data_IF_382973035307
#
_entry.id   IF_382973035307
#
_cell.length_a   1.000
_cell.length_b   1.000
_cell.length_c   1.000
_cell.angle_alpha   90.00
_cell.angle_beta   90.00
_cell.angle_gamma   90.00
#
_symmetry.space_group_name_H-M   'P 1'
#
loop_
_entity.id
_entity.type
_entity.pdbx_description
1 polymer ?
#
# COMPACT_ATOMS: atom_id res chain seq x y z
N UNK A 1 -71.35 28.18 -37.09
CA UNK A 1 -70.98 27.20 -37.62
C UNK A 1 -70.16 26.49 -36.62
N UNK A 2 -70.52 25.16 -36.01
CA UNK A 2 -70.47 24.62 -35.42
C UNK A 2 -69.50 23.02 -36.01
N UNK A 3 -68.46 23.50 -36.31
CA UNK A 3 -67.70 21.61 -36.79
C UNK A 3 -68.23 20.69 -36.39
N UNK A 4 -68.70 19.98 -36.01
CA UNK A 4 -68.80 18.56 -35.54
C UNK A 4 -67.25 18.08 -36.12
N UNK A 5 -66.13 17.65 -35.93
CA UNK A 5 -65.03 16.80 -36.37
C UNK A 5 -65.81 15.74 -35.66
N UNK A 6 -65.69 14.65 -37.07
CA UNK A 6 -66.72 13.15 -36.56
C UNK A 6 -65.90 12.09 -35.24
N UNK A 7 -66.63 12.12 -34.35
CA UNK A 7 -66.14 10.97 -33.17
C UNK A 7 -64.96 10.01 -33.53
N UNK A 8 -65.16 9.49 -34.54
CA UNK A 8 -64.06 8.49 -35.05
C UNK A 8 -62.84 8.95 -34.72
N UNK A 9 -62.96 10.04 -35.73
CA UNK A 9 -61.16 10.88 -36.53
C UNK A 9 -60.74 11.29 -34.99
N UNK A 10 -61.06 11.82 -34.04
CA UNK A 10 -60.58 11.92 -32.44
C UNK A 10 -60.23 10.93 -32.18
N UNK A 11 -60.86 9.59 -31.86
CA UNK A 11 -60.15 8.42 -31.38
C UNK A 11 -59.36 8.01 -32.07
N UNK A 12 -59.22 7.80 -33.28
CA UNK A 12 -57.86 7.98 -34.15
C UNK A 12 -56.82 8.54 -33.91
N UNK A 13 -57.00 9.80 -34.01
CA UNK A 13 -56.29 10.89 -33.96
C UNK A 13 -55.60 10.25 -32.24
N UNK A 14 -56.37 10.22 -31.60
CA UNK A 14 -55.69 9.85 -30.07
C UNK A 14 -55.13 8.88 -29.46
N UNK A 15 -55.42 7.46 -30.89
CA UNK A 15 -54.46 6.16 -30.79
C UNK A 15 -53.12 6.19 -31.55
N UNK A 16 -53.45 7.36 -32.25
CA UNK A 16 -51.78 7.40 -33.02
C UNK A 16 -51.22 8.15 -31.85
N UNK A 17 -51.89 9.51 -31.38
CA UNK A 17 -50.99 10.11 -30.56
C UNK A 17 -50.54 9.51 -29.12
N UNK A 18 -51.21 8.15 -29.07
CA UNK A 18 -50.70 7.26 -27.56
C UNK A 18 -49.53 6.61 -28.48
N UNK A 19 -49.90 5.97 -29.52
CA UNK A 19 -48.56 5.27 -29.92
C UNK A 19 -47.09 6.11 -30.08
N UNK A 20 -47.63 7.68 -30.89
CA UNK A 20 -46.52 7.96 -31.07
C UNK A 20 -45.56 8.71 -29.63
N UNK A 21 -46.47 8.63 -28.47
CA UNK A 21 -45.94 8.69 -27.39
C UNK A 21 -44.91 7.47 -26.62
N UNK A 22 -45.45 6.19 -26.92
CA UNK A 22 -44.97 4.87 -26.23
C UNK A 22 -44.16 4.43 -27.30
N UNK A 23 -43.59 4.99 -28.63
CA UNK A 23 -42.14 5.01 -29.38
C UNK A 23 -41.25 6.09 -28.83
N UNK A 24 -41.51 7.41 -28.41
CA UNK A 24 -40.49 7.96 -28.12
C UNK A 24 -40.01 7.48 -26.49
N UNK A 25 -41.03 6.81 -25.59
CA UNK A 25 -40.64 6.56 -24.28
C UNK A 25 -40.02 5.15 -24.51
N UNK A 26 -40.11 4.09 -25.52
CA UNK A 26 -39.48 3.36 -25.63
C UNK A 26 -37.82 3.66 -26.35
N UNK A 27 -37.89 4.65 -26.91
CA UNK A 27 -36.69 5.29 -27.93
C UNK A 27 -35.87 5.55 -26.51
N UNK A 28 -36.17 6.69 -25.21
CA UNK A 28 -36.13 6.96 -24.17
C UNK A 28 -35.25 6.16 -23.71
N UNK A 29 -35.99 5.10 -23.21
CA UNK A 29 -35.65 3.97 -22.14
C UNK A 29 -34.03 2.88 -23.10
N UNK A 30 -34.54 3.08 -24.00
CA UNK A 30 -33.20 2.19 -25.02
C UNK A 30 -31.91 2.75 -25.26
N UNK A 31 -31.96 3.77 -25.27
CA UNK A 31 -30.60 4.47 -25.08
C UNK A 31 -30.01 5.02 -23.45
N UNK A 32 -31.07 4.98 -22.39
CA UNK A 32 -30.62 5.11 -21.55
C UNK A 32 -29.78 3.64 -20.76
N UNK A 33 -30.97 2.44 -21.06
CA UNK A 33 -30.63 0.97 -21.03
C UNK A 33 -28.66 0.71 -21.83
N UNK A 34 -28.54 1.08 -23.07
CA UNK A 34 -27.33 1.10 -23.81
C UNK A 34 -26.01 2.19 -23.11
N UNK A 35 -26.75 3.20 -22.44
CA UNK A 35 -25.92 4.25 -21.61
C UNK A 35 -25.26 3.23 -20.45
N UNK A 36 -26.24 3.16 -19.22
CA UNK A 36 -26.20 1.96 -18.02
C UNK A 36 -25.39 0.98 -18.47
N UNK A 37 -25.58 0.02 -19.71
CA UNK A 37 -24.36 -0.89 -20.46
C UNK A 37 -23.34 -0.60 -20.26
N UNK A 38 -22.61 0.55 -21.38
CA UNK A 38 -21.71 0.88 -21.11
C UNK A 38 -20.74 1.33 -19.90
N UNK A 39 -21.25 2.06 -18.96
CA UNK A 39 -20.96 2.37 -17.60
C UNK A 39 -20.75 1.52 -16.84
N UNK A 40 -21.65 0.15 -17.29
CA UNK A 40 -21.34 -0.84 -16.43
C UNK A 40 -20.41 -1.63 -16.75
N UNK A 41 -19.82 -1.85 -18.18
CA UNK A 41 -18.34 -2.19 -18.57
C UNK A 41 -17.37 -1.56 -18.18
N UNK A 42 -17.49 -0.28 -18.40
CA UNK A 42 -16.30 0.54 -17.85
C UNK A 42 -15.79 0.37 -16.18
N UNK A 43 -17.06 0.51 -15.36
CA UNK A 43 -16.40 -0.10 -14.18
C UNK A 43 -16.08 -1.13 -13.58
N UNK A 44 -16.67 -1.78 -14.26
CA UNK A 44 -15.98 -3.77 -14.77
C UNK A 44 -14.76 -3.36 -15.02
N UNK A 45 -13.83 -3.07 -15.92
CA UNK A 45 -12.44 -2.79 -16.34
C UNK A 45 -11.83 -1.70 -15.20
N UNK A 46 -12.38 -0.91 -14.53
CA UNK A 46 -11.70 -0.45 -13.29
C UNK A 46 -11.56 -1.21 -12.06
N UNK A 47 -12.84 -1.70 -12.13
CA UNK A 47 -12.66 -3.05 -10.46
C UNK A 47 -11.43 -3.88 -11.08
N UNK A 48 -11.19 -4.38 -12.28
CA UNK A 48 -10.14 -5.49 -13.06
C UNK A 48 -8.74 -4.75 -12.93
N UNK A 49 -8.75 -3.40 -13.62
CA UNK A 49 -7.45 -2.59 -13.36
C UNK A 49 -6.61 -2.75 -12.11
N UNK A 50 -7.97 -1.94 -10.93
CA UNK A 50 -7.08 -1.93 -9.13
C UNK A 50 -6.93 -3.51 -8.91
N UNK A 51 -7.59 -4.93 -8.86
CA UNK A 51 -7.57 -5.78 -8.40
C UNK A 51 -6.42 -6.54 -8.99
N UNK A 52 -5.97 -5.94 -10.48
CA UNK A 52 -4.31 -6.20 -10.96
C UNK A 52 -3.13 -5.66 -10.06
N UNK A 53 -3.59 -4.52 -9.55
CA UNK A 53 -2.62 -3.16 -9.34
C UNK A 53 -1.94 -4.20 -7.64
N UNK A 54 -3.10 -4.09 -7.20
CA UNK A 54 -3.48 -5.14 -5.84
C UNK A 54 -2.65 -6.30 -5.67
N UNK A 55 -2.94 -6.94 -6.82
CA UNK A 55 -2.28 -8.72 -6.84
C UNK A 55 -1.09 -8.64 -7.22
N UNK A 56 -0.36 -7.23 -7.76
CA UNK A 56 0.85 -6.86 -7.84
C UNK A 56 2.00 -6.37 -6.98
N UNK A 57 1.33 -5.59 -6.40
CA UNK A 57 1.78 -5.38 -4.89
C UNK A 57 1.66 -6.28 -3.68
N UNK A 58 0.62 -7.26 -3.45
CA UNK A 58 0.53 -8.74 -2.80
C UNK A 58 2.00 -9.52 -3.38
N UNK A 59 2.14 -9.42 -4.51
CA UNK A 59 3.14 -10.27 -5.26
C UNK A 59 4.42 -9.96 -4.55
N UNK A 60 4.60 -8.45 -4.76
CA UNK A 60 5.98 -8.02 -4.28
C UNK A 60 6.21 -7.78 -2.74
N UNK A 61 5.14 -7.68 -2.22
CA UNK A 61 4.98 -7.74 -0.75
C UNK A 61 5.56 -9.54 -0.24
N UNK A 62 5.26 -10.14 -0.97
CA UNK A 62 6.06 -11.59 -0.37
C UNK A 62 7.30 -12.28 -1.01
N UNK A 63 7.85 -11.07 -1.66
CA UNK A 63 9.58 -11.23 -1.78
C UNK A 63 10.09 -11.29 -0.31
N UNK A 64 11.60 -11.65 -0.63
CA UNK A 64 12.03 -12.12 0.28
C UNK A 64 13.52 -11.43 -0.06
N UNK A 65 13.95 -10.43 1.00
CA UNK A 65 15.09 -9.43 0.40
C UNK A 65 16.15 -9.66 1.70
N UNK A 66 17.71 -9.51 1.32
CA UNK A 66 18.75 -9.65 2.27
C UNK A 66 19.63 -8.47 2.27
N UNK A 67 18.86 -7.02 1.58
CA UNK A 67 19.14 -5.84 1.88
C UNK A 67 18.06 -4.78 2.95
N UNK A 68 18.19 -4.93 4.49
CA UNK A 68 17.49 -3.88 4.74
C UNK A 68 17.10 -2.55 4.33
N UNK A 69 18.01 -1.80 4.28
CA UNK A 69 17.76 -0.36 3.64
C UNK A 69 16.95 -0.51 2.52
N UNK A 70 17.36 -0.91 1.50
CA UNK A 70 16.65 -0.63 0.21
C UNK A 70 15.32 -1.57 0.22
N UNK A 71 15.05 -2.61 1.41
CA UNK A 71 13.62 -3.24 1.27
C UNK A 71 12.57 -2.08 2.33
N UNK A 72 13.53 -0.84 3.11
CA UNK A 72 12.47 -0.13 3.79
C UNK A 72 12.33 1.24 3.31
N UNK A 73 13.20 1.00 1.54
CA UNK A 73 12.89 1.97 0.50
C UNK A 73 11.16 1.48 -0.50
N UNK A 74 11.41 0.33 -0.61
CA UNK A 74 10.39 -0.49 -1.34
C UNK A 74 9.42 -0.64 -0.53
N UNK A 75 9.70 -0.64 0.85
CA UNK A 75 8.18 -1.18 1.61
C UNK A 75 7.52 0.53 2.11
N UNK A 76 8.23 1.66 1.84
CA UNK A 76 7.33 2.79 1.92
C UNK A 76 6.80 2.81 -0.41
N UNK A 77 7.43 2.84 -1.24
CA UNK A 77 6.80 2.92 -2.53
C UNK A 77 5.61 2.35 -2.30
N UNK A 78 5.78 0.84 -1.64
CA UNK A 78 4.36 0.15 -1.91
C UNK A 78 3.54 0.29 -0.74
N UNK A 79 3.50 1.26 0.19
CA UNK A 79 2.45 2.16 1.04
C UNK A 79 1.97 3.28 -0.17
N UNK A 80 2.74 4.29 -0.59
CA UNK A 80 2.65 4.69 -1.57
C UNK A 80 1.31 4.51 -2.63
N UNK A 81 1.89 3.45 -3.36
CA UNK A 81 1.14 2.22 -4.30
C UNK A 81 -0.45 1.94 -4.00
N UNK A 82 -0.41 1.49 -2.58
CA UNK A 82 -1.78 0.65 -2.06
C UNK A 82 -2.82 1.76 -1.26
N UNK A 83 -2.33 3.16 -0.85
CA UNK A 83 -2.81 4.25 -0.94
C UNK A 83 -3.40 4.90 -2.68
N UNK A 84 -2.42 4.74 -3.06
CA UNK A 84 -3.09 5.53 -4.31
C UNK A 84 -4.25 3.93 -4.86
N UNK A 85 -4.32 2.80 -4.32
CA UNK A 85 -4.89 2.12 -4.63
C UNK A 85 -6.74 2.09 -4.42
N UNK A 86 -6.40 2.54 -2.95
CA UNK A 86 -7.37 3.36 -2.03
C UNK A 86 -8.59 4.12 -2.49
N UNK A 87 -7.98 5.51 -2.98
CA UNK A 87 -7.89 6.64 -3.79
C UNK A 87 -8.81 6.07 -4.74
N UNK A 88 -8.28 5.47 -5.66
CA UNK A 88 -9.28 4.85 -6.52
C UNK A 88 -10.42 3.66 -6.88
N UNK A 89 -10.42 2.91 -5.72
CA UNK A 89 -11.12 2.59 -4.96
C UNK A 89 -12.44 3.22 -4.56
N UNK A 90 -11.89 4.04 -3.23
CA UNK A 90 -13.06 5.29 -3.25
C UNK A 90 -13.88 5.62 -4.25
N UNK A 91 -13.01 6.70 -5.23
CA UNK A 91 -14.07 7.50 -6.36
C UNK A 91 -14.49 5.96 -7.34
N UNK A 92 -13.90 4.76 -6.85
CA UNK A 92 -15.34 3.89 -8.18
C UNK A 92 -16.73 3.76 -7.46
N UNK A 93 -16.24 3.62 -5.74
CA UNK A 93 -17.20 2.94 -4.86
C UNK A 93 -18.84 4.48 -4.82
N UNK A 94 -18.01 5.71 -4.92
CA UNK A 94 -18.63 6.58 -5.02
C UNK A 94 -19.36 6.80 -6.61
N UNK A 95 -18.65 6.20 -7.91
CA UNK A 95 -19.11 6.69 -9.07
C UNK A 95 -20.07 5.42 -9.36
N UNK A 96 -19.96 4.19 -8.67
CA UNK A 96 -20.81 3.30 -8.39
C UNK A 96 -22.15 3.70 -7.95
N UNK A 97 -21.83 4.30 -6.99
CA UNK A 97 -22.73 4.47 -6.05
C UNK A 97 -24.46 5.80 -6.38
N UNK A 98 -23.50 6.74 -7.33
CA UNK A 98 -24.37 7.66 -7.91
C UNK A 98 -24.89 6.75 -9.45
N UNK A 99 -24.17 6.25 -9.87
CA UNK A 99 -25.01 5.04 -10.70
C UNK A 99 -26.30 4.17 -10.49
N UNK A 100 -26.18 4.04 -8.91
CA UNK A 100 -27.62 3.34 -8.69
C UNK A 100 -28.66 4.17 -8.73
N UNK A 101 -28.54 5.20 -9.17
CA UNK A 101 -30.18 6.27 -9.49
C UNK A 101 -30.77 6.05 -10.90
N UNK A 102 -29.54 5.50 -11.97
CA UNK A 102 -29.77 5.22 -12.81
C UNK A 102 -30.52 3.66 -13.26
N UNK A 103 -29.32 2.99 -12.53
CA UNK A 103 -29.58 1.81 -12.36
C UNK A 103 -29.38 0.21 -11.22
N UNK A 104 -29.84 0.45 -10.21
CA UNK A 104 -30.22 -0.39 -9.42
C UNK A 104 -29.40 -1.65 -9.10
N UNK A 105 -30.52 -2.69 -9.96
CA UNK A 105 -30.15 -3.97 -10.17
C UNK A 105 -28.61 -3.75 -10.33
N UNK A 106 -28.07 -3.13 -11.73
CA UNK A 106 -26.54 -3.34 -12.02
C UNK A 106 -25.43 -3.24 -11.34
N UNK A 107 -26.03 -1.50 -9.96
CA UNK A 107 -25.19 -0.58 -9.09
C UNK A 107 -25.25 -2.09 -8.13
N UNK A 108 -26.06 -2.61 -7.75
CA UNK A 108 -25.86 -3.99 -6.61
C UNK A 108 -24.47 -5.06 -6.94
N UNK A 109 -24.70 -5.46 -8.43
CA UNK A 109 -23.66 -6.68 -8.89
C UNK A 109 -22.14 -5.77 -8.66
N UNK A 110 -22.21 -4.21 -9.27
CA UNK A 110 -20.87 -3.95 -8.87
C UNK A 110 -20.15 -3.47 -7.46
N UNK A 111 -21.70 -3.11 -6.86
CA UNK A 111 -20.94 -3.08 -5.39
C UNK A 111 -20.61 -4.37 -4.34
N UNK A 112 -21.56 -5.46 -5.16
CA UNK A 112 -20.42 -6.80 -4.39
C UNK A 112 -19.53 -7.50 -4.91
N UNK A 113 -18.98 -6.28 -6.25
CA UNK A 113 -18.08 -6.99 -6.53
C UNK A 113 -16.71 -5.83 -6.14
N UNK A 114 -17.16 -4.63 -5.72
CA UNK A 114 -16.60 -3.45 -5.32
C UNK A 114 -16.03 -4.14 -3.83
N UNK A 115 -16.98 -4.72 -3.01
CA UNK A 115 -16.96 -5.34 -2.02
C UNK A 115 -15.54 -6.31 -1.97
N UNK A 116 -15.64 -7.20 -2.53
CA UNK A 116 -14.80 -8.27 -2.32
C UNK A 116 -13.33 -7.50 -2.98
N UNK A 117 -13.58 -6.62 -3.88
CA UNK A 117 -12.24 -5.85 -3.82
C UNK A 117 -11.45 -5.24 -2.67
N UNK A 118 -12.34 -4.38 -2.20
CA UNK A 118 -12.33 -3.92 -0.74
C UNK A 118 -11.65 -4.83 0.82
N UNK A 119 -12.02 -6.42 0.72
CA UNK A 119 -11.65 -7.15 1.14
C UNK A 119 -10.14 -7.66 0.82
N UNK A 120 -9.65 -7.67 -0.09
CA UNK A 120 -8.49 -7.72 -1.12
C UNK A 120 -7.57 -6.65 -0.60
N UNK A 121 -7.91 -5.13 -0.87
CA UNK A 121 -7.43 -3.97 -0.30
C UNK A 121 -6.59 -4.45 0.97
N UNK A 122 -7.90 -4.34 1.82
CA UNK A 122 -7.37 -4.83 3.62
C UNK A 122 -6.81 -6.22 4.00
N UNK A 123 -6.85 -6.83 2.77
CA UNK A 123 -5.92 -8.87 3.26
C UNK A 123 -4.48 -7.56 2.85
N UNK A 124 -4.18 -7.10 1.45
CA UNK A 124 -2.83 -6.24 1.36
C UNK A 124 -2.04 -5.71 2.21
N UNK A 125 -3.15 -4.56 3.09
CA UNK A 125 -2.83 -3.22 3.97
C UNK A 125 -1.77 -4.41 5.30
N UNK A 126 -2.79 -5.70 5.40
CA UNK A 126 -2.67 -6.20 6.62
C UNK A 126 -1.30 -7.26 6.46
N UNK A 127 -0.87 -7.53 4.99
CA UNK A 127 0.33 -7.67 4.59
C UNK A 127 1.51 -7.47 4.67
N UNK A 128 1.12 -5.61 4.33
CA UNK A 128 2.18 -5.04 4.22
C UNK A 128 2.72 -4.02 5.49
N UNK A 129 1.84 -4.49 6.49
CA UNK A 129 2.08 -3.73 7.75
C UNK A 129 2.90 -5.08 8.57
N UNK A 130 2.51 -6.60 7.98
CA UNK A 130 3.17 -7.63 8.78
C UNK A 130 4.38 -7.47 8.10
N UNK A 131 4.73 -7.21 6.78
CA UNK A 131 6.32 -7.08 6.47
C UNK A 131 6.87 -6.14 6.93
N UNK A 132 6.03 -4.88 7.13
CA UNK A 132 7.19 -3.73 8.12
C UNK A 132 7.06 -4.00 9.33
N UNK A 133 6.58 -4.60 10.24
CA UNK A 133 6.84 -5.11 11.46
C UNK A 133 8.03 -6.15 11.31
N UNK A 134 8.07 -7.07 10.44
CA UNK A 134 9.65 -8.07 10.57
C UNK A 134 10.57 -7.10 9.80
N UNK A 135 10.68 -5.78 9.04
CA UNK A 135 11.14 -5.38 8.58
C UNK A 135 12.12 -4.05 9.68
N UNK A 136 11.25 -3.81 10.63
CA UNK A 136 11.51 -3.20 11.84
C UNK A 136 12.34 -4.39 12.57
N UNK A 137 12.04 -4.71 12.98
CA UNK A 137 12.53 -6.47 13.88
C UNK A 137 14.36 -6.83 13.42
N UNK A 138 13.75 -7.03 11.93
CA UNK A 138 15.50 -7.20 11.28
C UNK A 138 16.38 -6.19 11.30
N UNK A 139 15.72 -4.93 11.39
CA UNK A 139 17.23 -3.87 11.39
C UNK A 139 17.07 -3.77 13.04
N UNK A 140 16.32 -3.68 14.25
CA UNK A 140 17.02 -3.60 15.26
C UNK A 140 17.82 -4.67 15.79
N UNK A 141 17.57 -5.99 15.26
CA UNK A 141 18.61 -6.78 15.33
C UNK A 141 19.98 -6.55 14.80
N UNK A 142 20.08 -5.98 13.36
CA UNK A 142 21.48 -5.94 12.95
C UNK A 142 21.83 -5.23 13.64
N UNK A 143 21.50 -3.79 14.45
CA UNK A 143 21.80 -2.88 14.73
C UNK A 143 22.54 -2.93 16.29
N UNK A 144 22.10 -4.13 17.26
CA UNK A 144 22.22 -5.13 18.40
C UNK A 144 23.60 -5.47 17.77
N UNK A 145 23.64 -6.40 17.00
CA UNK A 145 24.93 -7.11 16.28
C UNK A 145 25.88 -6.79 15.84
N UNK A 146 25.54 -5.15 15.32
CA UNK A 146 26.88 -4.65 14.94
C UNK A 146 27.56 -4.00 16.05
N UNK A 147 26.67 -3.40 17.21
CA UNK A 147 27.04 -2.67 18.56
C UNK A 147 27.98 -3.22 19.12
N UNK A 148 27.49 -5.31 19.30
CA UNK A 148 28.34 -6.09 19.82
C UNK A 148 29.68 -6.33 19.09
N UNK A 149 29.60 -6.56 17.90
CA UNK A 149 30.60 -6.88 16.91
C UNK A 149 31.81 -5.80 17.22
N UNK A 150 31.28 -4.41 17.16
CA UNK A 150 32.23 -3.36 17.64
C UNK A 150 33.10 -3.38 18.96
N UNK A 151 31.63 -3.79 20.22
CA UNK A 151 32.67 -4.23 21.38
C UNK A 151 33.63 -5.22 21.04
N UNK A 152 33.36 -6.10 20.83
CA UNK A 152 34.37 -7.04 20.39
C UNK A 152 35.59 -6.99 19.95
N UNK A 153 35.23 -6.22 18.72
CA UNK A 153 36.82 -5.36 18.42
C UNK A 153 37.86 -4.43 19.03
N UNK A 154 37.20 -3.74 20.21
CA UNK A 154 37.61 -2.84 20.77
C UNK A 154 38.25 -3.47 21.87
N UNK A 155 37.68 -4.88 22.73
CA UNK A 155 38.31 -5.56 23.48
C UNK A 155 39.60 -6.47 22.44
N UNK A 156 39.57 -7.17 21.27
CA UNK A 156 40.47 -7.48 21.45
C UNK A 156 41.68 -6.52 20.84
N UNK A 157 41.55 -5.07 20.11
CA UNK A 157 42.42 -4.21 20.26
C UNK A 157 43.43 -4.15 21.49
N UNK A 158 42.25 -4.13 22.57
CA UNK A 158 42.77 -4.06 24.01
C UNK A 158 44.00 -4.64 24.21
N UNK A 159 43.33 -6.28 23.86
CA UNK A 159 44.28 -7.12 24.39
C UNK A 159 45.39 -7.54 23.76
N UNK A 160 45.87 -6.41 22.26
CA UNK A 160 46.64 -6.85 21.48
C UNK A 160 47.71 -5.77 21.65
N UNK A 161 47.04 -4.72 22.60
CA UNK A 161 47.63 -3.57 22.76
C UNK A 161 48.45 -3.93 24.58
N UNK A 162 47.95 -4.72 25.54
CA UNK A 162 48.25 -5.28 26.63
C UNK A 162 49.12 -6.17 26.30
N UNK A 163 49.11 -6.82 25.27
CA UNK A 163 50.45 -8.41 24.88
C UNK A 163 51.90 -7.57 24.44
N UNK A 164 51.49 -6.64 23.93
CA UNK A 164 52.68 -5.72 23.36
C UNK A 164 53.14 -4.75 23.66
N UNK A 165 52.49 -4.48 25.18
CA UNK A 165 53.33 -3.08 25.91
C UNK A 165 54.17 -4.45 26.52
N UNK A 166 55.43 -3.36 26.95
CA UNK A 166 56.51 -3.84 27.88
C UNK A 166 56.12 -3.82 29.31
N UNK A 167 55.52 -5.16 30.06
CA UNK A 167 55.79 -5.40 31.11
C UNK A 167 57.18 -5.20 32.23
N UNK A 168 57.53 -3.69 32.13
CA UNK A 168 58.48 -3.48 32.99
C UNK A 168 58.67 -4.37 34.52
N UNK A 169 58.84 -5.67 34.75
CA UNK A 169 58.96 -5.72 36.23
C UNK A 169 60.06 -5.18 36.92
N UNK A 170 60.06 -4.45 37.17
CA UNK A 170 60.87 -3.80 37.82
C UNK A 170 61.26 -4.44 39.85
N UNK A 171 61.85 -5.30 39.87
CA UNK A 171 62.28 -5.79 41.12
C UNK A 171 62.45 -4.49 42.41
N UNK A 172 61.84 -5.28 43.63
CA UNK A 172 61.99 -3.91 44.52
C UNK A 172 63.39 -3.44 44.89
N UNK A 173 64.16 -4.55 44.42
CA UNK A 173 65.63 -4.17 44.66
C UNK A 173 66.12 -3.10 43.71
N UNK A 174 66.05 -3.56 42.47
CA UNK A 174 66.13 -2.55 41.18
C UNK A 174 65.77 -1.17 41.18
N UNK A 175 64.78 -0.98 41.95
CA UNK A 175 63.98 0.35 42.25
C UNK A 175 65.11 1.22 43.83
N UNK A 176 64.95 0.26 44.38
CA UNK A 176 65.43 0.74 46.00
C UNK A 176 66.94 1.09 45.37
N UNK A 177 68.13 0.72 44.42
CA UNK A 177 69.51 1.06 44.11
C UNK A 177 68.89 2.46 43.08
N UNK A 178 68.10 2.45 42.41
CA UNK A 178 67.81 3.64 41.28
C UNK A 178 67.77 5.09 42.48
N UNK A 179 66.78 4.70 43.42
CA UNK A 179 66.65 5.64 44.31
C UNK A 179 68.16 6.03 44.94
N UNK A 180 68.95 4.57 45.59
CA UNK A 180 69.83 5.21 46.16
C UNK A 180 70.75 5.60 45.33
N UNK A 181 70.97 5.39 44.21
CA UNK A 181 71.71 5.93 43.55
C UNK A 181 71.84 7.45 42.32
N UNK A 182 70.27 7.87 42.74
CA UNK A 182 69.67 9.59 43.14
C UNK A 182 70.75 10.53 44.11
N UNK A 183 70.35 9.92 44.98
CA UNK A 183 70.60 10.40 46.50
C UNK A 183 72.40 10.60 46.32
N UNK A 184 72.88 9.42 45.53
CA UNK A 184 75.20 9.99 45.52
C UNK A 184 74.99 10.63 44.52
N UNK A 185 74.49 11.02 44.02
CA UNK A 185 74.84 11.97 42.48
C UNK A 185 74.69 13.53 43.04
N UNK A 186 74.14 13.35 44.42
CA UNK A 186 73.62 15.23 44.50
C UNK A 186 74.71 15.53 46.08
N UNK A 187 75.77 14.20 46.39
CA UNK A 187 76.61 14.86 47.05
C UNK A 187 77.89 15.03 46.81
#
# INVERSE_FOLDING_TARGET
>A
MKCDIPSVIILKLSKVFAYCCCFWQIQAKEKEAQHSKTLNQEFGQKIQMIAKELNGILSKLKEKTSNIPQAKIDQKILGEELDSCNIKLVELDASVQDFAEQNNQLAKQLANRIEKLTGLHQQTIRQAEYRAAKLKQAASHLEEYSEMLEFILKWIEKAKSLVHGSITWNSASQLLTAFKGQFNAHL
#
